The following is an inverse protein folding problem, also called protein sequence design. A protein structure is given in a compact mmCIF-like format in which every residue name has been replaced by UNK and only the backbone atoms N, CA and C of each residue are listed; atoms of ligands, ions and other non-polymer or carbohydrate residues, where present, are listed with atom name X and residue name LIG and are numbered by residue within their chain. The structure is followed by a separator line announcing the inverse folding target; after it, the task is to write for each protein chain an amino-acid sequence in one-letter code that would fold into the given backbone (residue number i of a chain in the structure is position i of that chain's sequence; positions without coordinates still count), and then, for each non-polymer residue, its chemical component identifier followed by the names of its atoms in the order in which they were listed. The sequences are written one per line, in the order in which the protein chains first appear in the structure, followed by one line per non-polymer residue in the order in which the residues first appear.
data_IF_374605711596
#
_entry.id   IF_374605711596
#
_cell.length_a   1.000
_cell.length_b   1.000
_cell.length_c   1.000
_cell.angle_alpha   90.00
_cell.angle_beta   90.00
_cell.angle_gamma   90.00
#
_symmetry.space_group_name_H-M   'P 1'
#
loop_
_entity.id
_entity.type
_entity.pdbx_description
1 polymer ?
#
# COMPACT_ATOMS: atom_id res chain seq x y z
N UNK A 1 22.66 -5.24 26.27
CA UNK A 1 21.58 -5.89 24.96
C UNK A 1 20.91 -4.57 24.50
N UNK A 2 20.76 -4.83 23.15
CA UNK A 2 20.05 -4.18 22.60
C UNK A 2 18.75 -4.07 22.29
N UNK A 3 17.61 -3.65 22.49
CA UNK A 3 16.37 -3.87 22.34
C UNK A 3 15.38 -2.86 21.20
N UNK A 4 14.64 -3.52 20.45
CA UNK A 4 14.00 -2.71 19.35
C UNK A 4 11.99 -2.69 19.68
N UNK A 5 11.43 -1.83 19.40
CA UNK A 5 10.42 -1.65 19.97
C UNK A 5 9.57 -1.02 18.38
N UNK A 6 8.77 -1.52 17.99
CA UNK A 6 8.12 -0.75 16.50
C UNK A 6 6.86 -1.52 16.64
N UNK A 7 5.82 -0.56 15.87
CA UNK A 7 4.60 -0.79 15.24
C UNK A 7 4.65 -0.24 13.49
N UNK A 8 5.15 -1.39 12.55
CA UNK A 8 5.19 -1.25 11.14
C UNK A 8 3.39 -0.82 10.88
N UNK A 9 3.16 0.12 10.15
CA UNK A 9 2.13 0.03 9.17
C UNK A 9 1.89 -0.98 8.30
N UNK A 10 3.40 -1.08 7.77
CA UNK A 10 3.46 -1.63 6.15
C UNK A 10 3.93 -2.85 5.90
N UNK A 11 4.05 -4.10 5.13
CA UNK A 11 4.54 -5.43 5.16
C UNK A 11 5.33 -4.94 3.86
N UNK A 12 6.38 -5.31 4.20
CA UNK A 12 7.50 -5.39 2.69
C UNK A 12 7.50 -6.53 2.36
N UNK A 13 7.30 -7.25 2.68
CA UNK A 13 7.02 -9.39 1.81
C UNK A 13 6.86 -9.81 2.78
N UNK A 14 5.61 -10.77 2.28
CA UNK A 14 5.09 -11.89 3.21
C UNK A 14 4.88 -13.54 2.40
N UNK A 15 5.43 -14.23 2.57
CA UNK A 15 5.87 -15.29 1.65
C UNK A 15 4.75 -16.67 2.35
N UNK A 16 3.85 -17.49 1.67
CA UNK A 16 3.13 -17.97 2.42
C UNK A 16 2.60 -19.42 1.36
N UNK A 17 2.72 -20.18 1.22
CA UNK A 17 2.17 -21.42 0.78
C UNK A 17 2.46 -20.98 -0.75
N UNK A 18 3.28 -20.85 -0.92
CA UNK A 18 4.16 -20.49 -2.42
C UNK A 18 3.77 -19.28 -2.90
N UNK A 19 3.02 -18.65 -2.37
CA UNK A 19 2.36 -16.99 -2.75
C UNK A 19 2.99 -15.60 -1.87
N UNK A 20 3.87 -14.97 -3.06
CA UNK A 20 4.48 -13.60 -2.15
C UNK A 20 3.31 -12.83 -2.39
N UNK A 21 3.32 -12.26 -0.91
CA UNK A 21 2.65 -10.64 -0.96
C UNK A 21 3.46 -9.45 -0.61
N UNK A 22 2.91 -8.25 -1.25
CA UNK A 22 3.56 -6.99 -0.76
C UNK A 22 2.50 -5.83 -0.82
N UNK A 23 2.30 -5.25 0.29
CA UNK A 23 1.49 -4.25 0.38
C UNK A 23 2.30 -3.12 0.50
N UNK A 24 1.85 -1.97 -0.75
CA UNK A 24 2.71 -0.42 -1.09
C UNK A 24 2.00 0.22 -0.38
N UNK A 25 2.05 0.99 0.71
CA UNK A 25 1.14 2.42 1.36
C UNK A 25 1.82 3.42 0.55
N UNK A 26 1.31 4.32 0.26
CA UNK A 26 1.62 5.87 -0.59
C UNK A 26 0.61 6.56 -0.43
N UNK A 27 0.95 8.08 -0.06
CA UNK A 27 -0.38 9.00 0.19
C UNK A 27 -0.89 9.03 1.78
N UNK A 28 -0.90 10.09 2.52
CA UNK A 28 -1.06 9.75 3.53
C UNK A 28 -1.91 11.11 4.14
N UNK A 29 -3.31 11.40 4.81
CA UNK A 29 -4.02 12.28 4.79
C UNK A 29 -4.18 11.74 6.68
N UNK A 30 -4.64 12.98 7.36
CA UNK A 30 -5.06 13.03 8.77
C UNK A 30 -6.10 12.41 8.86
N UNK A 31 -6.44 11.81 10.35
CA UNK A 31 -7.90 11.54 10.18
C UNK A 31 -8.67 12.61 10.14
N UNK A 32 -10.44 12.33 10.07
CA UNK A 32 -11.13 13.67 10.48
C UNK A 32 -11.66 13.46 12.23
N UNK A 33 -12.33 14.73 12.42
CA UNK A 33 -12.72 14.24 13.87
C UNK A 33 -14.18 13.98 13.85
N UNK A 34 -14.76 13.68 12.57
CA UNK A 34 -16.24 13.15 12.59
C UNK A 34 -15.77 12.50 11.35
N UNK A 35 -17.17 11.67 11.18
CA UNK A 35 -17.23 10.89 10.15
C UNK A 35 -17.13 11.32 8.78
N UNK A 36 -17.87 12.04 8.67
CA UNK A 36 -18.05 12.95 7.65
C UNK A 36 -16.82 13.98 7.16
N UNK A 37 -16.10 14.12 7.95
CA UNK A 37 -14.97 14.97 7.94
C UNK A 37 -13.68 13.91 7.19
N UNK A 38 -13.91 13.00 8.23
CA UNK A 38 -12.59 11.56 7.57
C UNK A 38 -13.15 11.16 6.17
N UNK A 39 -14.29 10.75 5.77
CA UNK A 39 -14.57 10.35 4.35
C UNK A 39 -14.48 11.82 3.25
N UNK A 40 -14.53 13.08 3.46
CA UNK A 40 -14.34 13.74 2.85
C UNK A 40 -12.48 13.55 3.01
N UNK A 41 -11.91 14.11 3.58
CA UNK A 41 -10.38 13.69 3.33
C UNK A 41 -9.73 12.48 2.74
N UNK A 42 -10.41 11.86 3.31
CA UNK A 42 -9.86 10.28 2.17
C UNK A 42 -10.55 10.40 0.96
N UNK A 43 -11.52 11.06 0.31
CA UNK A 43 -12.10 10.97 -1.14
C UNK A 43 -10.96 11.90 -1.53
N UNK A 44 -10.49 13.09 -0.88
CA UNK A 44 -9.63 14.83 -1.36
C UNK A 44 -7.89 13.30 -1.78
N UNK A 45 -7.80 12.37 -0.75
CA UNK A 45 -6.69 11.71 -1.09
C UNK A 45 -6.26 10.81 -2.02
N UNK A 46 -7.98 10.58 -2.31
CA UNK A 46 -8.11 9.35 -3.55
C UNK A 46 -8.10 10.03 -4.93
N UNK A 47 -8.18 10.98 -5.23
CA UNK A 47 -8.71 12.21 -6.29
C UNK A 47 -7.19 13.20 -6.56
N UNK A 48 -6.38 12.93 -5.23
CA UNK A 48 -5.26 13.85 -5.82
C UNK A 48 -4.22 12.84 -6.74
N UNK A 49 -3.94 13.99 -7.64
CA UNK A 49 -3.29 13.59 -9.26
C UNK A 49 -1.99 12.84 -8.62
N UNK A 50 -1.28 14.27 -7.75
CA UNK A 50 0.32 13.95 -7.15
C UNK A 50 -0.10 12.40 -6.47
N UNK A 51 -0.69 11.99 -5.15
CA UNK A 51 -1.18 10.56 -4.50
C UNK A 51 -1.44 9.61 -5.39
N UNK A 52 -1.97 9.49 -5.88
CA UNK A 52 -2.22 8.64 -6.81
C UNK A 52 -0.83 8.37 -7.70
N UNK A 53 -0.61 9.26 -8.28
CA UNK A 53 1.16 9.35 -8.82
C UNK A 53 1.96 8.27 -8.70
N UNK A 54 2.46 8.88 -7.30
CA UNK A 54 3.13 8.33 -6.25
C UNK A 54 2.70 6.50 -6.05
N UNK A 55 1.44 6.46 -5.46
CA UNK A 55 1.02 5.33 -5.11
C UNK A 55 0.96 4.38 -6.22
N UNK A 56 1.13 4.64 -7.87
CA UNK A 56 0.80 3.80 -8.88
C UNK A 56 2.11 3.62 -9.56
N UNK A 57 3.22 4.58 -8.95
CA UNK A 57 4.81 4.21 -9.37
C UNK A 57 4.82 3.36 -8.22
N UNK A 58 4.82 3.13 -6.94
CA UNK A 58 5.01 2.16 -5.96
C UNK A 58 4.48 0.53 -6.11
N UNK A 59 3.44 0.74 -6.27
CA UNK A 59 2.29 -0.65 -6.75
C UNK A 59 3.38 -1.32 -8.21
N UNK A 60 3.60 -0.64 -9.32
CA UNK A 60 4.34 -1.11 -10.29
C UNK A 60 5.90 -1.48 -9.98
N UNK A 61 6.14 -0.64 -8.95
CA UNK A 61 7.89 -0.73 -8.62
C UNK A 61 7.92 -2.38 -7.60
N UNK A 62 6.66 -2.75 -6.70
CA UNK A 62 6.48 -3.78 -5.89
C UNK A 62 6.23 -4.90 -7.35
N UNK A 63 5.25 -4.56 -8.02
CA UNK A 63 5.07 -5.83 -9.38
C UNK A 63 6.56 -5.97 -9.95
N UNK A 64 7.17 -5.10 -10.21
CA UNK A 64 8.50 -5.54 -10.95
C UNK A 64 9.14 -6.51 -10.06
N UNK A 65 9.19 -6.19 -8.56
CA UNK A 65 10.27 -6.88 -7.35
C UNK A 65 9.74 -8.14 -7.44
N UNK A 66 8.37 -8.32 -7.68
CA UNK A 66 7.61 -9.94 -7.26
C UNK A 66 8.01 -10.72 -8.60
N UNK A 67 7.70 -9.75 -9.83
CA UNK A 67 8.04 -10.76 -10.70
C UNK A 67 9.65 -11.35 -11.44
N UNK A 68 10.53 -10.60 -10.48
CA UNK A 68 11.60 -11.35 -10.90
C UNK A 68 12.34 -12.59 -10.18
N UNK A 69 10.77 -12.92 -9.05
CA UNK A 69 10.80 -14.19 -8.75
C UNK A 69 9.73 -15.78 -9.08
N UNK A 70 8.56 -14.89 -9.60
CA UNK A 70 7.36 -15.17 -9.42
C UNK A 70 6.98 -15.83 -11.07
N UNK A 71 6.37 -16.69 -11.46
CA UNK A 71 5.80 -16.60 -12.96
C UNK A 71 4.92 -15.67 -13.51
N UNK A 72 5.46 -14.99 -14.57
CA UNK A 72 4.98 -13.58 -14.62
C UNK A 72 3.04 -13.55 -15.15
N UNK A 73 2.74 -14.50 -15.45
CA UNK A 73 1.29 -14.63 -15.48
C UNK A 73 0.49 -14.93 -13.86
N UNK A 74 1.54 -14.91 -12.85
CA UNK A 74 0.95 -14.90 -11.42
C UNK A 74 0.77 -14.03 -10.86
N UNK A 75 1.44 -13.14 -11.34
CA UNK A 75 1.66 -11.62 -10.36
C UNK A 75 0.28 -10.21 -11.13
N UNK A 76 0.08 -10.31 -9.92
CA UNK A 76 -1.73 -9.64 -10.45
C UNK A 76 -1.51 -8.42 -8.88
N UNK A 77 -1.92 -7.55 -9.10
CA UNK A 77 -2.64 -6.42 -8.02
C UNK A 77 -3.94 -6.56 -7.63
N UNK A 78 -4.81 -7.72 -6.44
CA UNK A 78 -5.24 -7.49 -5.86
C UNK A 78 -6.35 -6.07 -4.69
N UNK A 79 -5.47 -5.47 -5.04
CA UNK A 79 -6.31 -4.21 -4.58
C UNK A 79 -5.49 -2.89 -4.65
N UNK A 80 -6.30 -1.57 -5.51
CA UNK A 80 -5.67 -0.29 -6.20
C UNK A 80 -6.04 0.65 -5.28
N UNK A 81 -5.53 1.41 -4.47
CA UNK A 81 -5.83 3.00 -4.19
C UNK A 81 -6.80 2.33 -2.94
N UNK A 82 -6.94 1.65 -2.13
CA UNK A 82 -7.82 1.14 -1.09
C UNK A 82 -7.54 2.24 -0.06
N UNK A 83 -8.46 2.74 0.64
CA UNK A 83 -8.01 3.39 1.60
C UNK A 83 -7.86 2.24 3.03
N UNK A 84 -6.47 2.42 4.14
CA UNK A 84 -6.28 1.96 5.16
C UNK A 84 -6.34 2.84 6.19
N UNK A 85 -7.44 2.32 7.21
CA UNK A 85 -7.89 3.34 8.42
C UNK A 85 -7.15 2.77 9.70
#
# INVERSE_FOLDING_TARGET
DLQVVGASPETLCKVERNKVYNHAIAGTVRRGKTVEEDERLGNELLNSAKDRAEHIMLVDLARNDVNRICQPKTVKVDHLMRHDK
#
